data_IF_115037793742
#
_entry.id   IF_115037793742
#
_cell.length_a   1.000
_cell.length_b   1.000
_cell.length_c   1.000
_cell.angle_alpha   90.00
_cell.angle_beta   90.00
_cell.angle_gamma   90.00
#
_symmetry.space_group_name_H-M   'P 1'
#
loop_
_entity.id
_entity.type
_entity.pdbx_description
1 polymer ?
#
# COMPACT_ATOMS: atom_id res chain seq x y z
N UNK A 1 23.64 26.61 -3.24
CA UNK A 1 24.74 26.12 -2.93
C UNK A 1 24.05 25.73 -1.28
N UNK A 2 23.32 26.63 -0.73
CA UNK A 2 23.00 25.68 0.97
C UNK A 2 22.24 24.53 0.80
N UNK A 3 21.28 23.82 -0.04
CA UNK A 3 20.51 22.92 0.06
C UNK A 3 21.58 21.28 -0.11
N UNK A 4 22.18 21.68 -0.66
CA UNK A 4 23.44 20.65 -0.77
C UNK A 4 24.72 20.60 0.43
N UNK A 5 24.77 21.71 1.22
CA UNK A 5 25.65 21.67 2.32
C UNK A 5 24.83 21.03 3.63
N UNK A 6 22.96 21.04 3.99
CA UNK A 6 22.21 20.65 4.67
C UNK A 6 22.06 19.09 4.34
N UNK A 7 22.00 18.87 2.68
CA UNK A 7 22.15 17.38 2.60
C UNK A 7 23.22 16.10 3.33
N UNK A 8 24.91 16.71 2.25
CA UNK A 8 25.96 16.41 3.05
C UNK A 8 25.99 16.32 4.92
N UNK A 9 25.70 17.15 5.31
CA UNK A 9 25.80 17.20 7.13
C UNK A 9 24.45 16.27 7.81
N UNK A 10 23.57 15.87 7.13
CA UNK A 10 22.62 15.18 7.15
C UNK A 10 23.32 13.80 7.51
N UNK A 11 23.69 13.79 6.16
CA UNK A 11 24.36 12.13 5.72
C UNK A 11 25.74 12.05 6.76
N UNK A 12 26.97 13.05 7.15
CA UNK A 12 27.59 12.94 7.65
C UNK A 12 26.91 12.41 9.36
N UNK A 13 25.86 13.23 10.06
CA UNK A 13 25.06 12.84 11.23
C UNK A 13 24.21 11.25 10.77
N UNK A 14 24.13 11.06 10.04
CA UNK A 14 23.66 9.77 10.06
C UNK A 14 24.49 8.86 9.95
N UNK A 15 25.46 8.93 9.02
CA UNK A 15 26.67 7.97 9.71
C UNK A 15 27.27 7.94 10.66
N UNK A 16 27.72 8.98 11.34
CA UNK A 16 28.23 8.99 12.74
C UNK A 16 27.07 8.58 13.98
N UNK A 17 26.08 8.40 13.72
CA UNK A 17 25.14 8.43 14.72
C UNK A 17 24.73 6.64 15.13
N UNK A 18 25.14 6.03 13.04
CA UNK A 18 24.78 4.62 13.15
C UNK A 18 26.23 4.14 13.83
N UNK A 19 27.32 4.41 13.40
CA UNK A 19 28.51 4.35 13.81
C UNK A 19 28.50 3.86 15.40
N UNK A 20 28.01 4.97 16.14
CA UNK A 20 27.99 4.94 17.49
C UNK A 20 26.94 3.88 17.75
N UNK A 21 25.93 3.43 16.99
CA UNK A 21 25.15 2.39 17.42
C UNK A 21 25.40 1.11 16.96
N UNK A 22 26.44 1.06 16.29
CA UNK A 22 26.84 -0.17 15.62
C UNK A 22 28.40 -0.97 16.69
N UNK A 23 28.97 0.45 17.44
CA UNK A 23 29.59 0.15 18.57
C UNK A 23 29.02 -0.56 19.70
N UNK A 24 27.80 0.03 20.28
CA UNK A 24 27.43 0.03 21.00
C UNK A 24 26.63 -1.47 20.83
N UNK A 25 26.11 -1.94 19.94
CA UNK A 25 25.95 -3.14 19.87
C UNK A 25 27.01 -4.49 19.97
N UNK A 26 27.70 -3.86 19.01
CA UNK A 26 29.38 -4.98 19.02
C UNK A 26 30.01 -5.01 20.23
N UNK A 27 30.30 -3.99 21.12
CA UNK A 27 31.15 -4.07 22.10
C UNK A 27 30.11 -4.40 23.55
N UNK A 28 28.82 -3.59 23.57
CA UNK A 28 28.28 -4.12 24.86
C UNK A 28 26.65 -4.55 25.19
N UNK A 29 26.74 -5.36 23.78
CA UNK A 29 25.26 -5.86 23.48
C UNK A 29 23.81 -5.33 23.63
N UNK A 30 24.01 -3.80 23.63
CA UNK A 30 23.23 -2.69 24.26
C UNK A 30 21.83 -3.18 23.11
N UNK A 31 20.57 -3.50 23.83
CA UNK A 31 19.38 -3.26 23.32
C UNK A 31 19.07 -2.13 22.37
N UNK A 32 19.39 -1.33 21.15
CA UNK A 32 18.97 -0.14 20.08
C UNK A 32 17.84 0.31 20.34
N UNK A 33 16.73 -0.39 21.28
CA UNK A 33 15.46 0.46 21.31
C UNK A 33 14.38 -0.58 20.58
N UNK A 34 13.56 0.17 20.39
CA UNK A 34 11.99 -0.68 19.55
C UNK A 34 11.24 -1.69 20.27
N UNK A 35 10.25 -2.31 20.00
CA UNK A 35 9.52 -3.21 20.89
C UNK A 35 10.73 -4.59 20.99
N UNK A 36 10.11 -5.46 21.88
CA UNK A 36 10.73 -6.50 22.25
C UNK A 36 9.86 -7.82 21.54
N UNK A 37 11.05 -8.56 21.16
CA UNK A 37 10.62 -9.56 20.42
C UNK A 37 9.60 -10.08 21.12
N UNK A 38 9.22 -11.20 20.33
CA UNK A 38 8.32 -12.15 21.11
C UNK A 38 8.46 -13.42 21.43
N UNK A 39 8.46 -13.15 23.29
CA UNK A 39 8.92 -14.29 23.85
C UNK A 39 10.13 -13.15 25.00
N UNK A 40 10.32 -12.34 24.74
CA UNK A 40 11.08 -11.02 25.61
C UNK A 40 9.92 -9.99 26.55
N UNK A 41 9.89 -9.50 27.66
CA UNK A 41 9.98 -8.48 27.89
C UNK A 41 10.70 -7.25 27.85
N UNK A 42 10.74 -5.68 28.16
CA UNK A 42 11.35 -5.17 28.34
C UNK A 42 11.86 -4.68 29.30
N UNK A 43 12.96 -4.92 30.45
CA UNK A 43 12.66 -4.43 31.66
C UNK A 43 13.94 -3.56 31.62
N UNK A 44 13.74 -2.68 33.04
CA UNK A 44 14.58 -1.45 33.76
C UNK A 44 16.17 -2.17 34.15
N UNK A 45 16.76 -1.96 33.10
CA UNK A 45 18.39 -2.26 33.59
C UNK A 45 19.04 -1.08 34.66
N UNK A 46 18.52 -0.44 35.05
CA UNK A 46 18.94 0.61 35.77
C UNK A 46 19.25 2.46 34.83
N UNK A 47 20.35 2.79 35.63
CA UNK A 47 20.59 3.83 35.07
C UNK A 47 21.54 4.31 33.64
N UNK A 48 21.08 4.93 32.66
CA UNK A 48 21.21 4.77 31.76
C UNK A 48 23.21 5.02 31.31
N UNK A 49 23.99 4.37 30.81
CA UNK A 49 25.45 4.19 30.75
C UNK A 49 25.87 5.84 30.64
N UNK A 50 25.19 5.98 29.52
CA UNK A 50 25.51 7.88 28.94
C UNK A 50 25.39 8.72 30.20
N UNK A 51 26.12 9.49 31.01
CA UNK A 51 25.87 9.70 32.07
C UNK A 51 24.74 11.37 31.81
N UNK A 52 24.86 11.88 30.56
CA UNK A 52 23.83 13.29 30.53
C UNK A 52 22.40 12.51 30.02
N UNK A 53 22.33 11.34 29.60
CA UNK A 53 20.72 10.71 29.28
C UNK A 53 20.54 10.17 30.29
N UNK A 54 21.07 9.75 31.46
CA UNK A 54 20.91 9.37 33.03
C UNK A 54 20.23 10.31 33.60
N UNK A 55 21.21 11.70 33.53
CA UNK A 55 20.57 13.06 34.10
C UNK A 55 18.97 13.54 33.47
N UNK A 56 19.11 13.31 32.51
CA UNK A 56 17.43 13.15 31.40
C UNK A 56 16.88 12.27 31.91
N UNK A 57 16.91 11.17 32.85
CA UNK A 57 16.17 10.16 33.10
C UNK A 57 15.74 9.06 32.52
N UNK A 58 16.76 9.24 31.18
CA UNK A 58 16.49 8.02 30.27
C UNK A 58 16.82 6.47 31.16
N UNK A 59 16.51 5.14 31.39
CA UNK A 59 17.04 4.12 32.03
C UNK A 59 17.60 3.16 30.83
N UNK A 60 18.63 2.78 31.25
CA UNK A 60 18.72 1.42 30.24
C UNK A 60 17.80 0.14 30.25
N UNK A 61 17.32 -0.17 29.21
CA UNK A 61 16.68 -1.13 28.63
C UNK A 61 17.05 -2.58 28.30
N UNK A 62 17.07 -3.65 29.20
CA UNK A 62 17.31 -5.35 29.11
C UNK A 62 16.04 -6.06 28.27
N UNK A 63 16.53 -6.90 27.88
CA UNK A 63 15.57 -7.85 27.49
C UNK A 63 15.60 -8.94 28.50
N UNK A 64 14.21 -9.22 29.01
CA UNK A 64 14.22 -10.48 29.75
C UNK A 64 12.94 -11.33 29.29
N UNK A 65 13.18 -12.91 29.78
CA UNK A 65 12.42 -14.08 29.14
C UNK A 65 11.22 -13.73 29.70
N UNK A 66 10.14 -13.88 29.26
CA UNK A 66 9.06 -14.06 29.10
C UNK A 66 8.46 -15.42 28.94
N UNK A 67 8.32 -16.29 29.72
CA UNK A 67 8.37 -17.82 30.20
C UNK A 67 7.41 -18.09 28.86
N UNK A 68 5.83 -17.34 29.42
CA UNK A 68 4.46 -17.84 29.00
C UNK A 68 4.73 -17.93 27.14
N UNK A 69 5.40 -16.77 27.00
CA UNK A 69 6.02 -16.56 25.43
C UNK A 69 6.89 -17.12 25.05
N UNK A 70 8.19 -17.57 25.65
CA UNK A 70 9.07 -17.66 25.31
C UNK A 70 9.11 -19.52 25.17
N UNK A 71 7.96 -20.12 25.65
CA UNK A 71 8.03 -21.72 25.76
C UNK A 71 7.19 -22.05 24.63
N UNK A 72 6.26 -20.83 23.85
CA UNK A 72 5.56 -21.04 22.51
C UNK A 72 6.83 -21.15 21.54
N UNK A 73 7.75 -19.99 21.55
CA UNK A 73 9.00 -20.04 20.42
C UNK A 73 10.02 -20.87 20.51
N UNK A 74 10.04 -22.07 21.34
CA UNK A 74 10.53 -22.83 22.11
C UNK A 74 10.08 -24.16 20.90
N UNK A 75 9.03 -23.98 21.39
CA UNK A 75 8.20 -24.89 20.35
C UNK A 75 7.90 -24.75 19.05
N UNK A 76 7.77 -23.48 18.44
CA UNK A 76 8.04 -23.47 17.14
C UNK A 76 9.23 -23.64 16.60
N UNK A 77 10.49 -23.77 16.85
CA UNK A 77 11.48 -23.84 16.54
C UNK A 77 11.36 -25.26 16.84
N UNK A 78 11.22 -26.38 17.33
CA UNK A 78 11.08 -27.60 17.91
C UNK A 78 10.23 -28.64 16.51
N UNK A 79 9.19 -27.44 16.70
CA UNK A 79 8.03 -28.51 15.15
C UNK A 79 8.32 -28.09 13.90
N UNK A 80 9.19 -26.68 13.66
CA UNK A 80 9.99 -26.80 12.73
C UNK A 80 10.88 -27.71 12.74
N UNK A 81 11.52 -27.85 13.14
CA UNK A 81 13.10 -28.75 13.18
C UNK A 81 12.26 -30.01 12.72
N UNK A 82 10.84 -30.30 13.37
CA UNK A 82 10.02 -32.05 13.08
C UNK A 82 9.35 -31.64 11.90
N UNK A 83 9.87 -30.91 10.86
CA UNK A 83 9.44 -31.15 9.71
C UNK A 83 7.69 -30.36 8.77
N UNK A 84 7.55 -29.32 10.39
CA UNK A 84 6.54 -29.09 9.85
C UNK A 84 6.58 -27.33 9.27
N UNK A 85 5.43 -27.02 8.37
CA UNK A 85 5.79 -25.58 7.62
C UNK A 85 5.21 -24.87 8.41
N UNK A 86 5.45 -23.54 8.00
CA UNK A 86 4.96 -22.25 8.52
C UNK A 86 3.18 -22.11 9.03
N UNK A 87 2.97 -22.53 7.82
CA UNK A 87 1.20 -22.17 7.85
C UNK A 87 0.61 -23.76 8.81
N UNK A 88 1.31 -24.52 8.86
CA UNK A 88 0.57 -26.24 10.07
C UNK A 88 1.71 -25.77 11.20
N UNK A 89 2.35 -24.89 11.48
CA UNK A 89 2.44 -24.33 13.22
C UNK A 89 1.78 -23.68 13.16
N UNK A 90 0.70 -22.47 12.49
CA UNK A 90 0.31 -21.48 13.00
C UNK A 90 -1.02 -22.30 12.90
N UNK A 91 -1.35 -22.91 11.95
CA UNK A 91 -2.88 -23.52 12.12
C UNK A 91 -2.85 -24.18 13.83
N UNK A 92 -1.67 -25.30 14.06
CA UNK A 92 -1.62 -25.80 15.47
C UNK A 92 -1.55 -24.72 16.34
N UNK A 93 -0.97 -23.49 16.56
CA UNK A 93 -1.30 -22.95 17.61
C UNK A 93 -2.23 -22.67 17.88
N UNK A 94 -3.23 -22.05 16.61
CA UNK A 94 -4.59 -21.92 16.61
C UNK A 94 -5.80 -22.46 17.00
N UNK A 95 -5.49 -23.82 16.86
CA UNK A 95 -6.38 -25.17 17.38
C UNK A 95 -6.04 -24.54 18.59
N UNK A 96 -4.71 -24.98 19.45
CA UNK A 96 -4.72 -24.53 20.83
C UNK A 96 -4.96 -23.77 21.50
N UNK A 97 -5.79 -22.48 20.82
CA UNK A 97 -6.17 -21.52 21.22
C UNK A 97 -4.53 -20.59 21.91
N UNK A 98 -3.89 -20.95 21.34
CA UNK A 98 -2.44 -19.89 22.02
C UNK A 98 -2.80 -18.44 21.67
N UNK A 99 -2.79 -17.71 22.33
CA UNK A 99 -2.49 -16.15 21.93
C UNK A 99 -1.45 -15.87 21.39
N UNK A 100 -1.97 -15.06 20.25
CA UNK A 100 -0.75 -15.04 19.03
C UNK A 100 -0.29 -13.13 19.61
N UNK A 101 1.10 -12.66 18.92
CA UNK A 101 1.53 -11.47 19.63
C UNK A 101 0.88 -10.36 19.92
N UNK A 102 -0.14 -10.47 18.67
CA UNK A 102 -1.39 -9.41 18.61
C UNK A 102 -2.35 -9.43 19.43
N UNK A 103 -2.57 -10.61 19.85
CA UNK A 103 -3.73 -10.52 21.08
C UNK A 103 -3.32 -10.11 22.31
N UNK A 104 -2.11 -10.70 22.89
CA UNK A 104 -1.35 -10.97 23.44
C UNK A 104 -0.88 -9.52 24.49
N UNK A 105 -0.49 -8.39 23.53
CA UNK A 105 -0.33 -6.83 23.80
C UNK A 105 -1.06 -6.20 22.75
N UNK A 106 -2.42 -5.72 23.15
CA UNK A 106 -3.31 -5.44 22.07
C UNK A 106 -2.95 -3.63 22.35
N UNK A 107 -2.38 -2.92 23.39
CA UNK A 107 -2.42 -2.02 23.32
C UNK A 107 -1.19 -1.97 22.21
N UNK A 108 -0.18 -2.18 22.08
CA UNK A 108 0.93 -2.06 21.35
C UNK A 108 0.23 -2.50 19.68
N UNK A 109 -0.54 -3.22 19.23
CA UNK A 109 -0.87 -3.87 18.27
C UNK A 109 -2.66 -3.56 17.99
N UNK A 110 -2.88 -2.28 18.10
CA UNK A 110 -4.18 -1.82 17.59
C UNK A 110 -4.76 -1.25 16.29
N UNK A 111 -3.68 -1.96 14.77
CA UNK A 111 -3.42 -2.17 13.74
C UNK A 111 -3.92 -3.10 13.16
N UNK A 112 -3.79 -4.49 14.33
CA UNK A 112 -4.04 -5.51 13.57
C UNK A 112 -5.45 -6.20 14.38
N UNK A 113 -6.40 -6.88 14.02
CA UNK A 113 -7.21 -7.41 14.29
C UNK A 113 -7.35 -8.94 15.35
N UNK A 114 -5.84 -9.03 16.20
CA UNK A 114 -5.51 -10.02 16.99
C UNK A 114 -6.55 -11.18 16.39
N UNK A 115 -6.61 -11.73 15.48
CA UNK A 115 -7.20 -13.04 14.97
C UNK A 115 -6.66 -14.17 14.83
N UNK A 116 -5.61 -14.21 15.38
CA UNK A 116 -4.65 -15.43 15.58
C UNK A 116 -2.93 -15.70 14.67
N UNK A 117 -2.53 -16.46 14.59
CA UNK A 117 -1.25 -16.72 14.33
C UNK A 117 -1.60 -17.04 13.16
N UNK A 118 -0.45 -16.17 12.50
CA UNK A 118 0.22 -16.21 10.64
C UNK A 118 0.74 -16.79 10.33
N UNK A 119 1.18 -17.53 9.24
CA UNK A 119 2.42 -17.83 8.48
C UNK A 119 3.23 -17.14 8.39
N UNK A 120 3.00 -15.92 8.51
CA UNK A 120 4.11 -15.06 8.12
C UNK A 120 4.86 -14.67 9.64
N UNK A 121 3.80 -14.37 10.38
CA UNK A 121 4.35 -14.28 11.57
C UNK A 121 5.50 -15.62 12.61
N UNK A 122 5.04 -16.86 12.34
CA UNK A 122 6.09 -17.96 12.56
C UNK A 122 7.27 -17.45 11.89
N UNK A 123 7.29 -17.08 10.45
CA UNK A 123 8.48 -17.15 9.37
C UNK A 123 9.26 -15.82 10.02
N UNK A 124 8.30 -14.72 10.60
CA UNK A 124 9.59 -13.64 11.64
C UNK A 124 10.21 -13.83 12.77
N UNK A 125 9.82 -14.89 13.67
CA UNK A 125 10.18 -15.68 14.72
C UNK A 125 11.42 -16.55 14.23
N UNK A 126 10.91 -17.68 13.47
CA UNK A 126 12.44 -18.28 12.62
C UNK A 126 13.74 -17.40 12.16
N UNK A 127 12.93 -16.69 11.53
CA UNK A 127 14.11 -15.63 10.81
C UNK A 127 14.48 -14.38 11.99
N UNK A 128 13.89 -14.57 13.10
CA UNK A 128 15.03 -13.74 14.34
C UNK A 128 15.93 -13.83 14.53
N UNK A 129 17.59 -13.78 14.81
CA UNK A 129 18.41 -14.45 15.33
C UNK A 129 18.30 -14.12 16.68
N UNK A 130 17.87 -12.86 17.63
CA UNK A 130 17.80 -12.59 18.36
C UNK A 130 17.52 -13.32 19.60
N UNK A 131 16.78 -14.40 19.31
CA UNK A 131 16.30 -15.25 20.01
C UNK A 131 17.47 -16.47 20.42
N UNK A 132 18.71 -16.05 20.02
CA UNK A 132 20.12 -16.69 20.47
C UNK A 132 21.27 -15.85 21.53
N UNK A 133 19.94 -15.04 22.31
CA UNK A 133 20.99 -13.85 23.39
C UNK A 133 21.91 -13.05 22.55
N UNK A 134 22.30 -12.90 21.11
CA UNK A 134 22.75 -12.10 20.90
C UNK A 134 22.40 -11.03 20.76
N UNK A 135 22.44 -9.98 20.33
CA UNK A 135 21.84 -8.32 20.59
C UNK A 135 22.11 -8.20 18.78
N UNK A 136 21.22 -7.63 17.99
CA UNK A 136 21.70 -7.68 16.93
C UNK A 136 21.01 -6.12 15.90
N UNK A 137 21.58 -5.32 15.36
CA UNK A 137 21.46 -4.14 14.73
C UNK A 137 21.44 -3.97 13.10
N UNK A 138 21.09 -3.27 12.20
CA UNK A 138 21.29 -2.77 11.31
C UNK A 138 20.45 -3.77 10.41
N UNK A 139 19.75 -4.92 11.19
CA UNK A 139 18.93 -5.62 10.15
C UNK A 139 17.91 -4.88 8.79
N UNK A 140 17.50 -3.93 8.62
CA UNK A 140 16.44 -3.30 7.76
C UNK A 140 16.97 -1.99 7.53
N UNK A 141 17.20 -1.64 6.44
CA UNK A 141 17.75 -0.29 5.66
C UNK A 141 16.63 0.42 5.46
N UNK A 142 16.27 1.36 5.63
CA UNK A 142 15.63 2.73 5.32
C UNK A 142 16.18 3.23 3.18
N UNK A 143 15.49 2.64 3.05
CA UNK A 143 15.66 3.44 1.29
C UNK A 143 14.81 4.35 0.80
N UNK A 144 15.09 5.62 0.11
CA UNK A 144 13.85 6.01 -0.41
C UNK A 144 14.49 5.92 -1.88
N UNK A 145 13.20 5.57 -2.27
CA UNK A 145 12.73 5.08 -4.10
C UNK A 145 12.19 6.00 -4.69
N UNK A 146 12.35 6.54 -6.19
CA UNK A 146 11.13 7.25 -6.69
C UNK A 146 9.93 6.56 -6.76
N UNK A 147 9.17 7.34 -6.13
CA UNK A 147 7.82 6.89 -6.71
C UNK A 147 6.90 6.11 -8.17
N UNK A 148 7.69 6.71 -9.27
CA UNK A 148 8.02 6.36 -10.43
C UNK A 148 9.24 6.91 -10.89
N UNK A 149 10.13 5.47 -11.63
CA UNK A 149 11.15 5.79 -12.06
C UNK A 149 11.20 6.76 -13.59
N UNK A 150 10.19 7.41 -14.00
CA UNK A 150 9.87 7.61 -15.44
C UNK A 150 9.40 9.01 -15.14
N UNK A 151 8.77 9.50 -13.49
CA UNK A 151 8.41 10.65 -13.07
C UNK A 151 9.01 11.26 -11.78
N UNK A 152 10.18 11.55 -11.79
CA UNK A 152 10.89 12.27 -11.24
C UNK A 152 10.00 13.30 -9.92
N UNK A 153 9.05 13.78 -10.48
CA UNK A 153 8.16 15.06 -9.80
C UNK A 153 7.29 14.39 -8.84
N UNK A 154 6.72 12.81 -8.95
CA UNK A 154 5.61 12.71 -8.26
C UNK A 154 6.83 12.13 -6.93
N UNK A 155 7.67 12.29 -6.58
CA UNK A 155 8.70 12.28 -5.77
C UNK A 155 9.00 10.55 -4.83
N UNK A 156 9.28 10.58 -3.71
CA UNK A 156 9.71 9.50 -3.29
C UNK A 156 8.71 8.54 -2.18
N UNK A 157 9.18 7.16 -2.45
CA UNK A 157 8.62 6.30 -1.35
C UNK A 157 9.38 5.77 -0.38
N UNK A 158 9.77 5.85 1.02
CA UNK A 158 10.18 5.12 2.25
C UNK A 158 9.53 3.42 2.02
N UNK A 159 10.94 3.13 1.60
CA UNK A 159 10.65 1.25 1.80
C UNK A 159 11.95 1.08 2.45
N UNK A 160 11.68 0.00 3.60
CA UNK A 160 12.69 -0.87 4.13
C UNK A 160 13.09 -1.97 3.64
N UNK A 161 14.36 -2.15 3.75
CA UNK A 161 14.76 -3.86 2.86
C UNK A 161 15.76 -3.80 3.67
N UNK A 162 15.59 -5.51 3.26
CA UNK A 162 16.36 -6.48 4.45
C UNK A 162 17.95 -6.32 4.21
N UNK A 163 19.02 -5.78 5.24
CA UNK A 163 20.18 -5.21 4.75
C UNK A 163 21.07 -6.66 4.49
N UNK A 164 22.00 -6.55 3.49
CA UNK A 164 22.85 -7.09 3.15
C UNK A 164 23.72 -7.71 4.49
N UNK A 165 24.47 -8.90 4.27
CA UNK A 165 24.88 -9.30 6.03
C UNK A 165 26.09 -8.76 6.24
N UNK A 166 26.75 -8.24 5.62
CA UNK A 166 28.08 -6.93 6.14
C UNK A 166 27.07 -6.14 6.97
N UNK A 167 26.30 -4.95 6.48
CA UNK A 167 25.71 -4.54 7.59
C UNK A 167 24.79 -4.80 8.61
N UNK A 168 24.88 -6.09 8.63
CA UNK A 168 24.37 -6.65 9.99
C UNK A 168 25.63 -6.40 11.25
N UNK A 169 25.08 -5.81 12.29
CA UNK A 169 25.98 -6.31 13.19
C UNK A 169 25.49 -6.55 14.49
N UNK A 170 26.77 -7.98 15.13
CA UNK A 170 26.14 -8.97 16.07
C UNK A 170 26.79 -8.57 17.34
N UNK A 171 26.58 -8.49 18.22
CA UNK A 171 27.52 -8.48 19.76
C UNK A 171 28.06 -9.23 20.18
N UNK A 172 29.43 -9.27 20.49
CA UNK A 172 30.40 -9.85 20.65
C UNK A 172 30.79 -11.24 21.48
N UNK A 173 29.52 -10.72 22.55
CA UNK A 173 29.30 -11.43 23.69
C UNK A 173 27.41 -11.68 23.55
N UNK A 174 26.92 -12.76 24.39
CA UNK A 174 25.61 -12.80 24.79
C UNK A 174 25.29 -12.05 25.28
N UNK A 175 24.32 -10.81 25.18
CA UNK A 175 23.34 -9.90 25.48
C UNK A 175 22.47 -9.91 26.30
N UNK A 176 21.80 -10.72 26.23
CA UNK A 176 20.06 -11.58 27.03
C UNK A 176 20.20 -12.56 26.72
N UNK A 177 19.25 -13.40 27.75
CA UNK A 177 18.92 -14.48 27.99
C UNK A 177 18.36 -15.10 26.85
N UNK A 178 19.41 -16.54 26.58
CA UNK A 178 18.80 -17.10 25.03
C UNK A 178 17.51 -17.88 25.18
N UNK A 179 16.65 -17.75 24.14
CA UNK A 179 15.02 -18.53 24.21
C UNK A 179 15.35 -20.37 23.34
N UNK A 180 16.72 -19.68 22.44
CA UNK A 180 16.94 -20.88 21.82
C UNK A 180 18.68 -20.82 21.09
N UNK A 181 19.28 -22.08 21.51
CA UNK A 181 20.65 -21.87 21.11
C UNK A 181 21.26 -21.36 20.03
N UNK A 182 22.39 -21.42 19.36
CA UNK A 182 22.84 -21.03 17.88
C UNK A 182 22.85 -21.95 17.74
N UNK A 183 22.60 -23.63 17.88
CA UNK A 183 22.62 -24.69 17.37
C UNK A 183 21.63 -24.73 16.62
N UNK A 184 20.32 -25.10 17.48
CA UNK A 184 18.76 -24.99 17.35
C UNK A 184 18.65 -23.78 16.20
N UNK A 185 18.79 -22.19 16.35
CA UNK A 185 18.75 -21.49 15.54
C UNK A 185 18.98 -21.90 13.89
N UNK A 186 20.44 -22.73 13.73
CA UNK A 186 21.44 -22.13 12.74
C UNK A 186 20.78 -23.76 12.01
N UNK A 187 20.29 -24.75 12.74
CA UNK A 187 19.83 -25.75 11.87
C UNK A 187 18.29 -25.27 11.37
N UNK A 188 17.91 -24.79 12.12
CA UNK A 188 16.23 -23.88 11.09
C UNK A 188 16.77 -22.86 10.49
N UNK A 189 17.78 -22.16 10.60
CA UNK A 189 18.32 -21.34 9.01
C UNK A 189 18.16 -22.25 7.74
N UNK A 190 19.03 -23.54 8.22
CA UNK A 190 19.98 -24.34 7.30
C UNK A 190 18.37 -25.24 6.65
N UNK A 191 17.26 -26.01 7.40
CA UNK A 191 16.52 -26.09 6.66
C UNK A 191 15.52 -25.47 6.06
N UNK A 192 15.25 -23.96 6.73
CA UNK A 192 14.93 -22.85 5.82
C UNK A 192 15.18 -22.54 4.18
N UNK A 193 17.09 -22.28 4.53
CA UNK A 193 17.65 -22.60 3.34
C UNK A 193 17.56 -23.97 2.51
N UNK A 194 17.41 -24.89 2.84
CA UNK A 194 17.53 -26.30 1.79
C UNK A 194 15.86 -25.98 1.27
N UNK A 195 15.15 -26.30 2.47
CA UNK A 195 13.83 -25.87 1.85
C UNK A 195 13.38 -25.20 0.43
N UNK A 196 14.18 -23.94 0.93
CA UNK A 196 14.25 -22.28 -0.08
C UNK A 196 14.76 -23.31 -1.78
N UNK A 197 15.86 -23.88 -1.97
CA UNK A 197 16.78 -24.41 -2.72
C UNK A 197 16.41 -25.48 -2.96
N UNK A 198 15.19 -26.46 -2.01
CA UNK A 198 14.52 -27.65 -3.09
C UNK A 198 13.29 -27.34 -4.22
N UNK A 199 14.12 -27.19 -5.39
CA UNK A 199 13.47 -27.60 -6.22
C UNK A 199 13.93 -26.48 -7.58
N UNK A 200 14.72 -26.76 -8.74
CA UNK A 200 14.12 -26.13 -10.28
C UNK A 200 13.03 -26.21 -10.26
N UNK A 201 11.67 -27.08 -9.69
CA UNK A 201 10.60 -27.09 -9.40
C UNK A 201 9.97 -25.16 -8.84
N UNK A 202 10.35 -25.17 -7.47
CA UNK A 202 10.43 -23.85 -6.98
C UNK A 202 11.19 -22.48 -7.55
N UNK A 203 11.99 -23.00 -8.50
CA UNK A 203 12.81 -21.84 -9.33
C UNK A 203 12.01 -21.52 -10.83
N UNK A 204 11.51 -22.67 -11.38
CA UNK A 204 10.30 -22.79 -12.50
C UNK A 204 9.34 -22.08 -11.58
N UNK A 205 8.92 -22.24 -10.88
CA UNK A 205 7.63 -21.52 -10.17
C UNK A 205 7.53 -20.05 -9.92
N UNK A 206 9.04 -19.83 -9.54
CA UNK A 206 9.48 -18.41 -9.36
C UNK A 206 9.24 -18.21 -10.47
N UNK A 207 10.48 -18.27 -11.40
CA UNK A 207 10.37 -18.30 -12.66
C UNK A 207 8.87 -17.78 -13.44
N UNK A 208 8.53 -18.78 -13.53
CA UNK A 208 6.97 -18.69 -14.32
C UNK A 208 6.54 -17.22 -13.09
N UNK A 209 6.27 -17.33 -11.84
CA UNK A 209 5.91 -16.19 -11.28
C UNK A 209 6.63 -14.89 -11.25
N UNK A 210 7.82 -14.89 -11.99
CA UNK A 210 9.11 -13.39 -12.47
C UNK A 210 8.65 -13.80 -13.54
N UNK A 211 8.29 -14.55 -14.49
CA UNK A 211 7.78 -14.27 -15.71
C UNK A 211 6.38 -13.37 -15.51
N UNK A 212 6.13 -12.87 -14.38
CA UNK A 212 5.20 -12.11 -13.78
C UNK A 212 6.14 -10.70 -14.07
N UNK A 213 7.12 -10.50 -14.90
CA UNK A 213 6.14 -8.66 -15.69
C UNK A 213 4.91 -8.53 -16.17
N UNK A 214 4.59 -7.72 -14.85
CA UNK A 214 2.78 -7.37 -15.40
C UNK A 214 2.50 -7.48 -16.02
N UNK A 215 1.43 -9.21 -15.78
CA UNK A 215 0.57 -9.55 -17.06
C UNK A 215 -0.33 -8.33 -16.38
N UNK A 216 -0.80 -8.25 -18.22
CA UNK A 216 -1.85 -7.07 -17.79
C UNK A 216 -3.49 -8.35 -17.93
N UNK A 217 -4.03 -8.11 -16.34
CA UNK A 217 -5.42 -8.26 -16.33
C UNK A 217 -6.66 -7.25 -16.67
N UNK A 218 -6.96 -7.51 -18.18
CA UNK A 218 -8.12 -6.81 -18.24
C UNK A 218 -9.18 -5.79 -17.40
N UNK A 219 -9.40 -7.02 -16.43
CA UNK A 219 -10.43 -6.31 -15.29
C UNK A 219 -9.65 -6.85 -13.90
N UNK A 220 -8.46 -6.26 -13.87
CA UNK A 220 -7.83 -6.09 -12.36
C UNK A 220 -8.13 -5.48 -11.62
N UNK A 221 -9.14 -6.27 -10.47
CA UNK A 221 -9.80 -4.97 -9.29
C UNK A 221 -11.00 -4.58 -9.61
N UNK A 222 -11.55 -5.01 -11.10
CA UNK A 222 -12.28 -4.99 -11.55
C UNK A 222 -13.76 -5.47 -10.87
N UNK A 223 -13.45 -6.75 -10.67
CA UNK A 223 -14.34 -8.15 -10.87
C UNK A 223 -14.31 -8.23 -9.54
N UNK A 224 -15.85 -8.80 -8.53
CA UNK A 224 -16.09 -9.05 -7.69
C UNK A 224 -17.38 -10.41 -8.01
N UNK A 225 -16.93 -11.17 -6.48
CA UNK A 225 -17.60 -12.22 -6.35
C UNK A 225 -18.91 -12.06 -5.66
N UNK A 226 -20.07 -12.09 -6.47
CA UNK A 226 -21.24 -11.65 -5.90
C UNK A 226 -21.65 -13.12 -4.57
N UNK A 227 -21.05 -13.72 -4.27
CA UNK A 227 -21.23 -14.94 -3.15
C UNK A 227 -20.52 -14.50 -1.59
N UNK A 228 -19.34 -13.34 -2.29
CA UNK A 228 -18.99 -12.74 -1.23
C UNK A 228 -18.17 -11.40 -0.60
N UNK A 229 -18.65 -10.92 -1.94
CA UNK A 229 -18.16 -8.80 -2.31
C UNK A 229 -16.63 -9.20 -2.57
N UNK A 230 -15.81 -10.22 -2.51
CA UNK A 230 -14.38 -9.92 -2.61
C UNK A 230 -13.88 -9.89 -3.32
N UNK A 231 -12.95 -8.71 -4.17
CA UNK A 231 -12.37 -8.61 -5.47
C UNK A 231 -11.83 -9.92 -5.69
N UNK A 232 -12.14 -10.33 -6.86
CA UNK A 232 -11.21 -11.42 -7.75
C UNK A 232 -9.92 -11.65 -7.95
N UNK A 233 -9.43 -12.42 -8.08
CA UNK A 233 -7.74 -12.35 -8.69
C UNK A 233 -7.70 -13.15 -9.93
N UNK A 234 -7.00 -12.43 -10.25
CA UNK A 234 -6.64 -12.88 -12.05
C UNK A 234 -5.44 -14.12 -11.82
N UNK A 235 -5.94 -15.24 -12.57
CA UNK A 235 -4.68 -16.20 -12.86
C UNK A 235 -4.85 -16.57 -13.91
N UNK A 236 -3.63 -17.91 -14.54
CA UNK A 236 -3.50 -17.62 -15.46
C UNK A 236 -3.76 -19.84 -15.55
N UNK A 237 -4.92 -20.50 -16.30
CA UNK A 237 -5.01 -21.76 -15.84
C UNK A 237 -4.77 -22.13 -17.41
N UNK A 238 -3.85 -23.34 -17.27
CA UNK A 238 -3.97 -24.12 -18.82
C UNK A 238 -3.56 -23.60 -19.60
N UNK A 239 -2.22 -23.79 -19.99
CA UNK A 239 -1.16 -22.66 -20.71
C UNK A 239 -0.90 -21.32 -21.18
N UNK A 240 -2.67 -20.63 -21.59
CA UNK A 240 -2.63 -19.64 -21.90
C UNK A 240 -3.74 -18.64 -21.41
N UNK A 241 -4.75 -19.52 -20.62
CA UNK A 241 -6.55 -18.77 -20.50
C UNK A 241 -6.50 -18.06 -19.42
N UNK A 242 -7.18 -16.81 -19.22
CA UNK A 242 -7.05 -16.23 -18.40
C UNK A 242 -8.12 -16.39 -17.20
N UNK A 243 -8.03 -16.65 -16.40
CA UNK A 243 -9.25 -16.48 -15.06
C UNK A 243 -9.22 -15.79 -14.27
N UNK A 244 -10.47 -14.93 -13.44
CA UNK A 244 -10.42 -14.49 -12.42
C UNK A 244 -11.38 -15.28 -11.56
N UNK A 245 -10.83 -15.62 -10.17
CA UNK A 245 -11.16 -16.32 -9.36
C UNK A 245 -11.33 -16.09 -7.74
N UNK A 246 -12.37 -16.74 -7.37
CA UNK A 246 -12.22 -16.75 -5.95
C UNK A 246 -12.39 -18.06 -5.46
N UNK A 247 -11.69 -17.78 -3.66
CA UNK A 247 -11.06 -18.86 -3.05
C UNK A 247 -11.80 -18.73 -1.73
N UNK A 248 -12.72 -19.97 -2.15
CA UNK A 248 -13.34 -20.05 -0.35
C UNK A 248 -12.37 -20.49 0.98
N UNK A 249 -10.79 -20.70 0.81
CA UNK A 249 -10.16 -20.96 1.54
C UNK A 249 -9.48 -19.66 2.16
N UNK A 250 -9.23 -18.67 0.99
CA UNK A 250 -8.84 -17.60 1.79
C UNK A 250 -10.02 -16.50 2.82
N UNK A 251 -11.15 -17.04 2.84
CA UNK A 251 -12.31 -16.59 3.84
C UNK A 251 -12.27 -16.69 5.08
N UNK A 252 -12.12 -16.02 5.68
CA UNK A 252 -12.13 -16.28 7.36
C UNK A 252 -12.95 -17.54 7.70
N UNK A 253 -12.56 -17.98 8.74
CA UNK A 253 -13.02 -19.42 9.27
C UNK A 253 -13.85 -19.43 9.73
N UNK A 254 -15.20 -19.88 9.63
CA UNK A 254 -16.56 -19.56 10.05
C UNK A 254 -17.52 -18.50 9.99
N UNK A 255 -16.89 -17.60 8.57
CA UNK A 255 -17.95 -17.03 8.06
C UNK A 255 -19.07 -17.22 7.56
N UNK A 256 -20.43 -16.51 7.31
CA UNK A 256 -21.99 -17.07 6.52
C UNK A 256 -21.44 -17.05 4.84
N UNK A 257 -21.10 -15.94 4.50
CA UNK A 257 -20.07 -15.90 3.30
C UNK A 257 -18.90 -17.25 2.67
N UNK A 258 -18.72 -17.86 3.83
CA UNK A 258 -18.04 -19.41 3.69
C UNK A 258 -19.00 -21.04 3.69
N UNK A 259 -19.86 -20.70 3.99
CA UNK A 259 -21.08 -21.45 4.06
C UNK A 259 -21.81 -21.73 2.77
N UNK A 260 -22.01 -20.63 2.05
CA UNK A 260 -22.42 -20.58 0.85
C UNK A 260 -21.42 -20.64 -0.13
N UNK A 261 -20.01 -20.51 -0.39
CA UNK A 261 -19.32 -20.65 -1.15
C UNK A 261 -18.49 -21.51 -1.80
N UNK A 262 -18.72 -21.95 -3.24
CA UNK A 262 -17.84 -23.27 -3.52
C UNK A 262 -16.59 -23.00 -3.46
N UNK A 263 -15.50 -24.15 -3.23
CA UNK A 263 -14.27 -24.15 -3.39
C UNK A 263 -13.41 -23.25 -4.11
N UNK A 264 -13.70 -23.37 -5.14
CA UNK A 264 -13.04 -22.29 -6.07
C UNK A 264 -14.35 -21.95 -6.83
N UNK A 265 -14.36 -20.45 -7.54
CA UNK A 265 -15.11 -19.39 -8.17
C UNK A 265 -14.56 -19.27 -9.32
N UNK A 266 -14.47 -19.47 -10.52
CA UNK A 266 -13.60 -19.14 -11.82
C UNK A 266 -14.37 -18.37 -12.95
N UNK A 267 -14.09 -17.32 -13.37
CA UNK A 267 -14.94 -16.91 -14.73
C UNK A 267 -14.03 -16.57 -15.61
N UNK A 268 -13.85 -16.86 -16.72
CA UNK A 268 -12.99 -16.50 -18.00
C UNK A 268 -13.17 -15.16 -18.04
N UNK A 269 -11.84 -14.89 -18.39
CA UNK A 269 -11.56 -13.47 -19.07
C UNK A 269 -12.86 -12.94 -20.48
N UNK A 270 -12.66 -13.67 -21.37
CA UNK A 270 -13.08 -14.22 -22.74
C UNK A 270 -14.63 -13.96 -22.74
N UNK A 271 -15.57 -14.94 -21.55
CA UNK A 271 -16.72 -14.75 -21.18
C UNK A 271 -17.08 -13.30 -20.52
N UNK A 272 -16.07 -12.29 -20.57
CA UNK A 272 -16.72 -10.81 -19.91
C UNK A 272 -16.43 -10.07 -21.39
N UNK A 273 -15.34 -10.27 -21.90
CA UNK A 273 -14.88 -9.58 -22.61
C UNK A 273 -16.02 -8.67 -23.69
N UNK A 274 -16.50 -9.81 -24.40
CA UNK A 274 -17.49 -9.79 -25.39
C UNK A 274 -18.76 -8.79 -25.30
N UNK A 275 -19.43 -9.88 -24.16
CA UNK A 275 -20.80 -8.82 -23.64
C UNK A 275 -20.19 -7.63 -23.27
N UNK A 276 -19.23 -6.98 -22.26
CA UNK A 276 -19.11 -6.21 -21.81
C UNK A 276 -18.91 -5.18 -23.41
N UNK A 277 -17.87 -5.61 -23.83
CA UNK A 277 -17.55 -4.57 -25.03
C UNK A 277 -19.14 -4.27 -25.91
N UNK A 278 -19.95 -5.52 -26.31
CA UNK A 278 -20.82 -5.05 -26.50
C UNK A 278 -21.95 -4.23 -26.18
N UNK A 279 -22.05 -4.10 -24.23
CA UNK A 279 -22.50 -3.46 -23.60
C UNK A 279 -22.20 -1.96 -23.74
N UNK A 280 -20.96 -1.42 -23.99
CA UNK A 280 -20.20 -0.31 -23.62
C UNK A 280 -20.63 0.59 -25.41
N UNK A 281 -20.36 -0.70 -26.42
CA UNK A 281 -21.08 -0.32 -27.74
C UNK A 281 -22.48 0.46 -27.52
N UNK A 282 -23.37 -0.42 -26.86
CA UNK A 282 -24.83 -0.28 -26.73
C UNK A 282 -24.72 1.55 -26.13
N UNK A 283 -24.16 2.10 -25.56
CA UNK A 283 -23.71 3.09 -24.77
C UNK A 283 -24.24 4.55 -26.43
N UNK A 284 -23.18 4.06 -26.93
CA UNK A 284 -23.41 5.28 -27.88
C UNK A 284 -24.20 4.82 -29.46
N UNK A 285 -24.60 3.62 -29.67
CA UNK A 285 -25.75 3.72 -30.85
C UNK A 285 -26.40 4.93 -30.74
N UNK A 286 -26.98 5.13 -32.52
CA UNK A 286 -27.76 6.10 -32.52
C UNK A 286 -29.00 6.64 -31.32
N UNK A 287 -29.82 5.50 -31.36
CA UNK A 287 -31.12 5.13 -30.16
C UNK A 287 -31.00 5.67 -28.55
N UNK A 288 -29.23 5.71 -28.13
CA UNK A 288 -29.03 6.09 -26.78
C UNK A 288 -27.77 6.84 -26.76
N UNK A 289 -28.15 7.66 -27.95
CA UNK A 289 -26.91 9.18 -28.01
C UNK A 289 -27.41 10.19 -26.99
N UNK A 290 -28.40 10.70 -27.01
CA UNK A 290 -29.50 11.23 -26.44
C UNK A 290 -28.93 11.39 -24.74
N UNK A 291 -29.39 9.85 -24.75
CA UNK A 291 -29.22 9.60 -23.32
C UNK A 291 -28.11 9.40 -22.29
N UNK A 292 -27.41 8.94 -23.59
CA UNK A 292 -25.29 9.01 -22.45
C UNK A 292 -24.80 10.26 -22.80
N UNK A 293 -25.03 11.62 -23.59
CA UNK A 293 -25.07 12.72 -23.97
C UNK A 293 -25.59 13.57 -22.41
N UNK A 294 -27.06 13.37 -22.22
CA UNK A 294 -27.33 13.80 -20.89
C UNK A 294 -26.69 13.41 -19.63
N UNK A 295 -26.69 12.02 -19.63
CA UNK A 295 -25.61 11.61 -18.51
C UNK A 295 -24.33 12.03 -18.56
N UNK A 296 -23.52 12.27 -19.18
CA UNK A 296 -22.06 12.95 -19.36
C UNK A 296 -22.33 14.33 -18.73
N UNK A 297 -23.18 15.03 -19.48
CA UNK A 297 -23.59 17.13 -19.13
C UNK A 297 -23.64 16.82 -17.79
N UNK A 298 -24.82 15.72 -17.38
CA UNK A 298 -24.84 15.62 -15.94
C UNK A 298 -23.68 15.40 -14.97
N UNK A 299 -22.35 14.58 -15.21
CA UNK A 299 -21.57 13.94 -14.50
C UNK A 299 -20.68 15.18 -14.88
N UNK A 300 -20.88 16.50 -15.83
CA UNK A 300 -20.11 17.88 -15.56
C UNK A 300 -20.10 18.62 -14.53
N UNK A 301 -21.21 18.34 -13.29
CA UNK A 301 -21.75 19.27 -12.20
C UNK A 301 -20.85 20.23 -11.28
N UNK A 302 -19.96 19.52 -10.95
CA UNK A 302 -18.92 19.47 -10.42
C UNK A 302 -17.77 20.19 -10.75
N UNK A 303 -17.76 19.84 -12.09
CA UNK A 303 -17.11 21.01 -13.01
C UNK A 303 -17.32 22.22 -13.59
N UNK A 304 -18.81 21.99 -13.57
CA UNK A 304 -19.74 23.48 -14.04
C UNK A 304 -19.35 24.23 -12.64
N UNK A 305 -19.56 24.06 -11.52
CA UNK A 305 -19.67 24.66 -10.14
C UNK A 305 -18.26 25.31 -9.97
N UNK A 306 -16.87 23.90 -10.16
CA UNK A 306 -15.30 24.47 -9.92
C UNK A 306 -15.51 25.84 -11.65
N UNK A 307 -15.76 25.62 -12.74
CA UNK A 307 -15.86 27.06 -13.43
C UNK A 307 -15.94 28.23 -13.09
N UNK A 308 -17.61 27.92 -12.26
CA UNK A 308 -18.25 29.43 -11.70
C UNK A 308 -17.64 29.86 -10.61
N UNK A 309 -16.74 29.37 -9.84
CA UNK A 309 -15.62 29.42 -8.98
C UNK A 309 -14.34 29.91 -9.27
N UNK A 310 -14.03 29.90 -10.44
CA UNK A 310 -12.88 30.02 -10.90
C UNK A 310 -13.36 30.77 -11.63
N UNK A 311 -14.80 31.75 -12.17
CA UNK A 311 -14.69 33.14 -12.82
C UNK A 311 -14.92 33.98 -12.21
N UNK A 312 -15.78 33.52 -10.79
CA UNK A 312 -16.04 34.68 -9.69
C UNK A 312 -14.57 34.95 -8.64
N UNK A 313 -13.68 34.05 -8.74
CA UNK A 313 -12.19 34.00 -8.27
C UNK A 313 -11.52 35.37 -8.88
N UNK A 314 -11.54 34.82 -10.57
CA UNK A 314 -11.16 35.95 -11.60
C UNK A 314 -11.42 37.58 -11.49
N UNK A 315 -12.79 37.65 -11.19
CA UNK A 315 -13.67 38.73 -11.46
C UNK A 315 -13.20 39.56 -9.34
N UNK A 316 -13.13 38.95 -8.43
CA UNK A 316 -12.23 39.13 -7.52
C UNK A 316 -10.74 40.00 -7.52
N UNK A 317 -9.87 38.50 -8.62
CA UNK A 317 -8.55 39.71 -8.58
C UNK A 317 -8.52 40.83 -9.31
N UNK A 318 -9.46 40.53 -10.20
CA UNK A 318 -10.01 42.13 -11.34
C UNK A 318 -9.78 43.22 -10.48
N UNK A 319 -11.05 43.04 -9.10
CA UNK A 319 -11.45 44.31 -8.87
C UNK A 319 -10.68 44.34 -7.57
N UNK A 320 -9.89 43.74 -6.99
CA UNK A 320 -8.95 43.93 -5.86
C UNK A 320 -7.73 44.73 -6.77
N UNK A 321 -7.29 43.95 -7.44
CA UNK A 321 -5.88 44.82 -8.61
C UNK A 321 -6.24 46.16 -8.76
N UNK A 322 -7.44 46.36 -9.23
CA UNK A 322 -7.81 47.92 -9.63
C UNK A 322 -8.20 48.79 -8.34
N UNK A 323 -8.76 48.55 -7.23
CA UNK A 323 -8.53 48.99 -6.41
C UNK A 323 -7.03 49.65 -6.15
N UNK A 324 -6.03 48.33 -6.10
CA UNK A 324 -4.93 48.92 -5.97
C UNK A 324 -4.39 49.80 -6.53
N UNK A 325 -4.65 49.81 -7.81
CA UNK A 325 -4.08 50.96 -8.51
C UNK A 325 -5.01 52.30 -8.28
N UNK A 326 -5.71 52.34 -7.81
CA UNK A 326 -6.65 53.84 -7.49
C UNK A 326 -6.14 54.37 -6.30
N UNK A 327 -5.81 53.26 -4.98
CA UNK A 327 -5.04 53.58 -4.07
C UNK A 327 -3.96 54.39 -4.02
N UNK A 328 -3.24 53.97 -5.31
CA UNK A 328 -1.87 53.90 -5.56
C UNK A 328 -1.86 55.53 -6.31
N UNK A 329 -2.54 55.34 -7.15
CA UNK A 329 -3.23 56.73 -8.00
C UNK A 329 -3.08 57.92 -7.09
N UNK A 330 -4.17 57.84 -5.92
CA UNK A 330 -4.38 58.90 -5.00
C UNK A 330 -3.18 59.34 -3.90
N UNK A 331 -2.35 58.35 -3.61
CA UNK A 331 -0.85 58.79 -2.91
C UNK A 331 -0.38 59.27 -4.21
N UNK A 332 0.10 58.88 -5.37
CA UNK A 332 0.82 59.99 -6.20
C UNK A 332 0.03 61.30 -6.31
N UNK A 333 -1.37 61.49 -6.44
CA UNK A 333 -1.83 62.82 -6.22
C UNK A 333 -1.86 63.50 -4.95
N UNK A 334 -0.97 62.99 -4.18
CA UNK A 334 -1.14 63.67 -2.59
C UNK A 334 -1.46 63.78 -1.81
N UNK A 335 -2.29 62.72 -1.40
CA UNK A 335 -3.18 61.89 -0.06
C UNK A 335 -2.38 61.47 0.93
N UNK A 336 -2.57 61.98 2.32
CA UNK A 336 -1.60 60.94 3.16
C UNK A 336 -1.31 59.29 3.01
N UNK A 337 -0.40 58.88 2.87
CA UNK A 337 -0.23 57.43 2.75
C UNK A 337 -0.67 56.51 4.15
N UNK A 338 -0.73 57.36 5.26
CA UNK A 338 -0.91 56.95 6.33
C UNK A 338 -2.46 56.90 6.69
N UNK A 339 -3.08 57.87 5.93
CA UNK A 339 -4.93 57.76 5.66
C UNK A 339 -5.55 55.90 5.08
N UNK A 340 -4.49 55.56 4.31
CA UNK A 340 -4.56 54.55 2.92
C UNK A 340 -4.43 53.52 3.42
N UNK A 341 -3.29 53.10 4.53
CA UNK A 341 -2.67 51.85 5.11
C UNK A 341 -3.52 51.09 5.29
N UNK A 342 -4.61 50.75 5.88
CA UNK A 342 -5.85 49.78 5.79
C UNK A 342 -6.34 49.43 4.44
N UNK A 343 -6.50 50.21 3.97
CA UNK A 343 -7.28 49.74 3.03
C UNK A 343 -6.52 49.30 1.51
N UNK A 344 -4.91 49.64 2.03
CA UNK A 344 -4.35 49.14 0.95
C UNK A 344 -4.09 47.37 1.52
N UNK A 345 -3.46 47.61 2.64
CA UNK A 345 -3.40 45.80 3.40
C UNK A 345 -4.78 45.30 3.27
N UNK A 346 -5.93 45.59 3.10
CA UNK A 346 -7.27 45.15 2.86
C UNK A 346 -7.19 44.58 1.09
N UNK A 347 -6.79 45.53 0.39
CA UNK A 347 -7.29 45.18 -1.37
C UNK A 347 -6.03 44.37 -1.64
N UNK A 348 -4.32 43.98 -0.65
CA UNK A 348 -3.73 43.36 -0.71
C UNK A 348 -3.89 42.17 -0.23
N UNK A 349 -4.89 41.85 0.67
CA UNK A 349 -4.95 40.30 1.24
C UNK A 349 -6.10 40.16 0.69
N UNK A 350 -6.90 40.60 -0.35
CA UNK A 350 -8.37 40.07 -0.87
C UNK A 350 -7.35 39.64 -2.34
N UNK A 351 -6.20 40.30 -2.47
CA UNK A 351 -5.77 40.29 -4.23
C UNK A 351 -5.12 38.50 -4.00
N UNK A 352 -4.31 38.79 -2.55
CA UNK A 352 -3.49 37.44 -2.26
C UNK A 352 -4.62 35.84 -2.16
N UNK A 353 -5.54 36.26 -1.38
CA UNK A 353 -6.80 35.60 -1.43
C UNK A 353 -6.84 34.76 -2.59
N UNK A 354 -7.68 36.05 -3.32
CA UNK A 354 -8.25 35.37 -4.65
C UNK A 354 -7.20 35.16 -5.68
N UNK A 355 -6.13 35.36 -5.88
CA UNK A 355 -4.59 34.50 -6.44
C UNK A 355 -4.92 32.95 -6.12
N UNK A 356 -4.80 33.03 -4.66
CA UNK A 356 -4.49 31.39 -3.90
C UNK A 356 -5.45 30.37 -4.56
N UNK A 357 -6.70 31.17 -4.54
CA UNK A 357 -8.19 30.36 -5.02
C UNK A 357 -7.84 30.07 -5.98
N UNK A 358 -7.30 31.00 -7.04
CA UNK A 358 -6.85 30.43 -8.39
C UNK A 358 -5.81 29.55 -8.62
N UNK A 359 -4.81 29.46 -7.71
CA UNK A 359 -3.33 29.03 -8.25
C UNK A 359 -3.90 27.57 -7.83
N UNK A 360 -4.69 26.89 -6.86
CA UNK A 360 -5.55 25.97 -5.85
C UNK A 360 -6.01 25.14 -6.61
N UNK A 361 -7.33 26.04 -7.45
CA UNK A 361 -8.49 25.57 -8.45
C UNK A 361 -7.96 24.76 -10.29
N UNK A 362 -8.32 23.24 -9.72
CA UNK A 362 -7.82 22.48 -11.42
C UNK A 362 -8.62 23.47 -12.36
N UNK A 363 -7.96 23.58 -13.14
CA UNK A 363 -8.75 23.82 -14.57
C UNK A 363 -10.17 22.56 -15.16
N UNK A 364 -11.38 23.51 -14.99
CA UNK A 364 -12.41 22.61 -15.04
C UNK A 364 -12.52 23.01 -16.69
N UNK A 365 -12.50 21.76 -18.17
CA UNK A 365 -12.50 21.70 -18.96
C UNK A 365 -14.48 21.17 -19.22
N UNK A 366 -15.47 22.04 -19.41
CA UNK A 366 -16.58 21.63 -19.17
C UNK A 366 -17.03 21.77 -20.98
N UNK A 367 -17.22 20.65 -21.36
CA UNK A 367 -18.13 20.39 -22.81
C UNK A 367 -19.38 20.58 -23.07
N UNK A 368 -19.62 21.45 -23.62
CA UNK A 368 -20.98 21.50 -24.12
C UNK A 368 -21.38 20.11 -24.93
N UNK A 369 -23.13 20.29 -25.30
CA UNK A 369 -24.15 19.26 -25.24
C UNK A 369 -23.24 18.95 -26.98
N UNK A 370 -22.83 19.84 -27.89
CA UNK A 370 -22.79 19.98 -28.95
C UNK A 370 -21.63 19.60 -29.51
N UNK A 371 -20.38 19.66 -28.52
CA UNK A 371 -19.13 19.15 -28.40
C UNK A 371 -19.34 17.74 -28.33
N UNK A 372 -19.66 17.40 -26.94
CA UNK A 372 -20.00 15.87 -26.65
C UNK A 372 -20.75 15.31 -27.99
N UNK A 373 -21.54 16.16 -28.72
CA UNK A 373 -22.18 14.94 -29.92
C UNK A 373 -21.25 14.85 -30.83
N UNK A 374 -20.19 15.96 -31.35
CA UNK A 374 -19.40 16.16 -32.30
C UNK A 374 -18.28 14.91 -32.11
N UNK A 375 -17.76 15.11 -30.71
CA UNK A 375 -16.84 13.93 -30.35
C UNK A 375 -17.36 12.90 -30.46
N UNK A 376 -18.53 12.66 -29.72
CA UNK A 376 -18.98 10.75 -30.03
C UNK A 376 -19.45 10.75 -31.86
N UNK A 377 -20.10 11.26 -32.65
CA UNK A 377 -19.99 10.86 -33.87
C UNK A 377 -18.18 10.95 -34.44
N UNK A 378 -17.61 11.66 -34.12
CA UNK A 378 -16.23 11.34 -34.62
C UNK A 378 -15.54 10.14 -33.97
N UNK A 379 -15.95 9.52 -33.35
CA UNK A 379 -15.19 7.84 -32.65
C UNK A 379 -16.46 7.05 -33.50
N UNK A 380 -17.13 7.30 -34.04
CA UNK A 380 -17.83 6.17 -35.39
C UNK A 380 -18.39 5.10 -34.65
N UNK A 381 -18.25 3.63 -35.69
CA UNK A 381 -18.47 2.54 -34.17
C UNK A 381 -17.37 1.94 -33.59
N UNK A 382 -18.11 2.63 -32.15
CA UNK A 382 -17.47 2.07 -30.80
C UNK A 382 -17.28 1.15 -30.58
N UNK A 383 -18.25 0.14 -31.04
CA UNK A 383 -18.56 -1.32 -31.03
C UNK A 383 -17.16 -2.23 -31.47
N UNK A 384 -17.22 -1.80 -32.92
CA UNK A 384 -16.10 -2.06 -34.26
C UNK A 384 -14.43 -2.08 -32.99
N UNK A 385 -14.44 -0.69 -32.82
CA UNK A 385 -13.49 0.14 -32.10
C UNK A 385 -12.81 -1.01 -31.08
N UNK A 386 -13.47 -1.07 -30.18
CA UNK A 386 -13.54 -1.89 -29.07
C UNK A 386 -13.22 -3.49 -29.18
N UNK A 387 -13.63 -4.16 -30.55
CA UNK A 387 -13.40 -5.24 -30.43
C UNK A 387 -11.79 -5.61 -31.30
N UNK A 388 -11.26 -4.47 -31.79
CA UNK A 388 -10.05 -4.77 -32.07
C UNK A 388 -8.95 -3.65 -31.35
N UNK A 389 -9.42 -3.57 -30.37
CA UNK A 389 -8.76 -2.79 -29.45
C UNK A 389 -7.44 -3.68 -28.96
N UNK A 390 -5.84 -2.88 -28.69
CA UNK A 390 -5.08 -3.77 -27.70
C UNK A 390 -5.36 -3.55 -26.46
N UNK A 391 -5.10 -4.70 -25.45
CA UNK A 391 -5.66 -5.10 -24.04
C UNK A 391 -5.06 -3.54 -23.17
N UNK A 392 -3.84 -2.97 -23.31
CA UNK A 392 -3.33 -2.23 -22.80
C UNK A 392 -4.25 -1.08 -22.54
N UNK A 393 -5.04 -0.49 -23.30
CA UNK A 393 -6.01 0.76 -24.25
C UNK A 393 -7.27 0.29 -23.55
N UNK A 394 -7.69 -1.08 -23.84
CA UNK A 394 -8.90 -1.34 -22.79
C UNK A 394 -8.91 -1.74 -21.61
N UNK A 395 -7.97 -1.67 -20.80
CA UNK A 395 -7.16 -1.87 -19.56
C UNK A 395 -7.36 -0.24 -19.00
N UNK A 396 -6.83 0.38 -19.47
CA UNK A 396 -6.99 1.93 -19.28
C UNK A 396 -8.56 2.44 -19.46
N UNK A 397 -9.50 2.19 -20.20
CA UNK A 397 -10.49 2.97 -20.41
C UNK A 397 -11.57 2.06 -19.53
N UNK A 398 -11.74 0.98 -19.10
CA UNK A 398 -12.27 0.20 -18.29
C UNK A 398 -11.96 0.78 -17.07
N UNK A 399 -10.91 1.25 -16.40
CA UNK A 399 -10.58 1.83 -15.42
C UNK A 399 -11.17 3.15 -15.01
N UNK A 400 -11.35 3.95 -16.39
CA UNK A 400 -11.53 5.48 -16.58
C UNK A 400 -13.08 5.23 -16.53
N UNK A 401 -13.54 4.42 -17.34
CA UNK A 401 -15.30 4.25 -16.89
C UNK A 401 -15.48 4.03 -15.50
N UNK A 402 -14.59 3.77 -14.23
CA UNK A 402 -15.19 3.24 -13.31
C UNK A 402 -15.64 1.82 -13.29
N UNK A 403 -15.63 0.81 -14.24
CA UNK A 403 -16.66 -0.31 -13.97
C UNK A 403 -16.47 -0.92 -13.17
N UNK A 404 -17.56 -1.49 -12.22
CA UNK A 404 -17.89 -2.27 -11.58
C UNK A 404 -18.56 -3.68 -11.32
N UNK A 405 -17.74 -4.96 -11.99
CA UNK A 405 -18.35 -5.85 -12.35
C UNK A 405 -18.28 -7.09 -10.78
N UNK A 406 -19.62 -7.53 -10.70
CA UNK A 406 -20.08 -8.40 -10.16
C UNK A 406 -20.14 -9.96 -10.51
N UNK A 407 -19.84 -10.70 -10.28
CA UNK A 407 -20.35 -12.44 -10.75
C UNK A 407 -20.87 -13.13 -9.75
N UNK A 408 -21.76 -13.43 -10.10
CA UNK A 408 -22.85 -14.56 -9.73
C UNK A 408 -22.86 -16.00 -10.20
N UNK A 409 -22.00 -16.79 -9.70
CA UNK A 409 -21.82 -18.18 -10.52
C UNK A 409 -23.73 -18.48 -10.03
N UNK A 410 -24.07 -19.09 -11.39
CA UNK A 410 -25.19 -19.63 -11.40
C UNK A 410 -25.12 -21.54 -10.48
N UNK A 411 -26.10 -21.59 -9.70
CA UNK A 411 -25.84 -22.66 -8.65
C UNK A 411 -25.84 -24.12 -9.92
N UNK A 412 -24.37 -24.65 -10.03
CA UNK A 412 -23.97 -25.43 -11.31
C UNK A 412 -25.03 -27.26 -10.60
N UNK A 413 -25.87 -27.32 -11.27
CA UNK A 413 -26.18 -28.45 -11.45
C UNK A 413 -25.04 -29.39 -11.95
N UNK A 414 -25.09 -30.65 -11.74
CA UNK A 414 -24.14 -31.49 -12.21
C UNK A 414 -23.79 -31.75 -13.45
N UNK A 415 -23.41 -31.50 -14.56
CA UNK A 415 -23.33 -31.39 -15.77
C UNK A 415 -23.31 -30.37 -16.62
N UNK A 416 -22.77 -30.69 -18.17
CA UNK A 416 -23.40 -29.76 -18.93
C UNK A 416 -22.61 -28.53 -19.32
N UNK A 417 -22.53 -27.52 -20.14
CA UNK A 417 -21.95 -26.29 -21.33
C UNK A 417 -23.38 -25.39 -20.14
N UNK A 418 -22.72 -24.13 -19.92
CA UNK A 418 -23.40 -22.86 -20.96
C UNK A 418 -23.32 -21.70 -20.51
N UNK A 419 -23.30 -20.36 -21.56
CA UNK A 419 -23.29 -19.39 -21.10
C UNK A 419 -23.59 -18.06 -20.43
N UNK A 420 -22.87 -17.18 -20.03
CA UNK A 420 -22.98 -16.10 -19.81
C UNK A 420 -23.99 -14.72 -19.32
N UNK A 421 -24.94 -14.68 -18.71
CA UNK A 421 -25.91 -13.32 -18.68
C UNK A 421 -25.21 -12.55 -17.03
N UNK A 422 -24.60 -11.90 -17.70
CA UNK A 422 -24.21 -10.19 -16.82
C UNK A 422 -25.02 -9.04 -17.10
N UNK A 423 -25.31 -9.04 -15.51
CA UNK A 423 -26.51 -7.64 -14.90
C UNK A 423 -25.85 -7.44 -14.13
#
# INVERSE_FOLDING_TARGET
>A
MLGGMSESERQHVQARVRAAMDAQVLNEGRHQGGRAPYGYNVVDGGPHPNPRKATEGYRLRVLEIDEASAAVVRRIFAEYLNGKGDRAIANGLNRDRIPCPSARRPEQNRHRLADGWQASTIRSILENPRYTGYAFFGRWTRQETLLDPDDVAAGHVIRFRRASADRVVRSRRPAHPEIVDVETFTQAQLMRRSRSAGGNRRRAKLERTRSSGSRNYLFRGLVRCGLCGRKMHGAVIRKHEIYYRCLARTLAPGSEALADHPRTVNLREIDLLEPLNGWVGLLFTRENLDRTVAALVGSQADGNRQAGQQEAAKKRLTEATTRLHRLQAAIEAGADPAALIEAINTAQAERAAAQAELDNTPVAHTLSDAEIHAMIDSLGDVGAALKDAKSEKLSCLYESLGLHLTYRPHARNRGGHDHAACG
#
